data_IF_411837581810
#
_entry.id   IF_411837581810
#
_cell.length_a   1.000
_cell.length_b   1.000
_cell.length_c   1.000
_cell.angle_alpha   90.00
_cell.angle_beta   90.00
_cell.angle_gamma   90.00
#
_symmetry.space_group_name_H-M   'P 1'
#
loop_
_entity.id
_entity.type
_entity.pdbx_description
1 polymer ?
#
# COMPACT_ATOMS: atom_id res chain seq x y z
N UNK A 1 22.14 5.76 -14.77
CA UNK A 1 21.69 6.29 -15.41
C UNK A 1 20.32 7.04 -14.61
N UNK A 2 20.44 8.40 -14.30
CA UNK A 2 19.75 9.46 -13.16
C UNK A 2 17.96 9.22 -13.47
N UNK A 3 17.90 8.62 -12.45
CA UNK A 3 16.36 8.24 -11.76
C UNK A 3 15.28 9.59 -12.57
N UNK A 4 14.38 9.41 -13.43
CA UNK A 4 13.91 10.26 -13.96
C UNK A 4 12.84 10.81 -12.39
N UNK A 5 13.20 12.55 -12.21
CA UNK A 5 12.31 13.42 -11.36
C UNK A 5 11.56 12.89 -10.79
N UNK A 6 11.00 12.59 -9.48
CA UNK A 6 10.12 12.55 -8.86
C UNK A 6 9.18 13.37 -8.94
N UNK A 7 7.48 12.98 -9.45
CA UNK A 7 6.77 13.88 -9.84
C UNK A 7 6.08 14.81 -8.65
N UNK A 8 6.24 16.08 -8.74
CA UNK A 8 6.14 16.76 -7.63
C UNK A 8 4.14 16.36 -7.04
N UNK A 9 4.75 15.90 -6.24
CA UNK A 9 3.36 15.57 -5.52
C UNK A 9 2.88 16.80 -4.40
N UNK A 10 2.01 16.52 -3.90
CA UNK A 10 1.44 17.76 -3.12
C UNK A 10 1.90 17.39 -2.03
N UNK A 11 2.93 16.57 -1.56
CA UNK A 11 3.17 16.22 -0.49
C UNK A 11 4.84 17.20 -0.17
N UNK A 12 5.28 16.89 -1.42
CA UNK A 12 6.70 17.88 -1.73
C UNK A 12 6.47 19.34 -1.72
N UNK A 13 5.41 19.50 -2.11
CA UNK A 13 4.98 21.03 -2.04
C UNK A 13 4.78 21.66 -0.50
N UNK A 14 3.92 20.94 0.16
CA UNK A 14 3.89 21.01 1.67
C UNK A 14 4.94 20.93 2.33
N UNK A 15 5.79 19.76 2.14
CA UNK A 15 7.10 19.83 2.77
C UNK A 15 8.18 19.38 2.31
N UNK A 16 8.67 20.76 1.61
CA UNK A 16 10.04 20.24 0.43
C UNK A 16 10.87 19.01 1.06
N UNK A 17 11.48 19.54 2.24
CA UNK A 17 12.76 18.13 2.73
C UNK A 17 12.24 16.77 2.83
N UNK A 18 10.74 16.21 2.74
CA UNK A 18 10.36 15.04 2.08
C UNK A 18 11.50 14.89 0.65
N UNK A 19 11.89 15.35 -0.41
CA UNK A 19 12.19 14.84 -1.39
C UNK A 19 13.75 14.35 -1.70
N UNK A 20 14.66 14.49 0.00
CA UNK A 20 15.27 13.70 0.06
C UNK A 20 15.31 12.08 0.90
N UNK A 21 14.19 12.00 1.42
CA UNK A 21 13.48 10.66 1.80
C UNK A 21 13.25 9.81 0.28
N UNK A 22 14.18 8.74 0.02
CA UNK A 22 13.63 7.65 -1.01
C UNK A 22 12.24 7.08 -1.39
N UNK A 23 11.94 7.27 -1.91
CA UNK A 23 10.59 6.85 -3.18
C UNK A 23 10.36 6.15 -4.14
N UNK A 24 9.71 4.93 -3.51
CA UNK A 24 9.17 4.07 -4.71
C UNK A 24 7.63 4.75 -4.93
N UNK A 25 7.89 4.11 -6.85
CA UNK A 25 6.49 4.58 -7.07
C UNK A 25 5.46 3.03 -7.17
N UNK A 26 4.19 3.30 -6.12
CA UNK A 26 3.46 2.35 -5.97
C UNK A 26 1.94 2.93 -6.01
N UNK A 27 2.08 4.01 -6.62
CA UNK A 27 0.34 4.66 -6.48
C UNK A 27 0.79 5.44 -7.67
N UNK A 28 -0.29 5.56 -8.55
CA UNK A 28 -1.34 6.68 -9.03
C UNK A 28 -1.67 7.71 -8.14
N UNK A 29 -0.75 9.26 -8.43
CA UNK A 29 -1.15 10.35 -8.00
C UNK A 29 -1.25 11.79 -8.53
N UNK A 30 -2.05 12.52 -8.52
CA UNK A 30 -3.03 12.20 -7.02
C UNK A 30 -4.65 11.56 -7.42
N UNK A 31 -4.86 10.91 -6.31
CA UNK A 31 -6.34 10.32 -6.43
C UNK A 31 -7.27 10.91 -6.85
N UNK A 32 -8.54 10.37 -7.33
CA UNK A 32 -9.69 11.35 -7.70
C UNK A 32 -10.52 11.92 -6.13
N UNK A 33 -11.19 12.73 -6.66
CA UNK A 33 -12.05 13.33 -5.57
C UNK A 33 -13.27 13.28 -6.06
N UNK A 34 -14.39 12.69 -5.37
CA UNK A 34 -15.49 12.98 -5.95
C UNK A 34 -16.65 13.73 -5.04
N UNK A 35 -17.71 14.41 -5.62
CA UNK A 35 -18.87 15.16 -5.05
C UNK A 35 -19.93 13.94 -4.76
N UNK A 36 -20.03 13.68 -3.77
CA UNK A 36 -21.43 12.70 -3.70
C UNK A 36 -22.49 13.23 -3.59
N UNK A 37 -23.22 14.28 -4.48
CA UNK A 37 -23.90 15.07 -4.24
C UNK A 37 -25.55 14.24 -3.87
N UNK A 38 -25.20 13.18 -4.50
CA UNK A 38 -26.94 12.35 -4.00
C UNK A 38 -26.97 11.81 -2.85
N UNK A 39 -26.21 12.01 -1.95
CA UNK A 39 -25.93 11.39 -0.34
C UNK A 39 -26.03 12.74 0.63
N UNK A 40 -25.09 14.03 -0.13
CA UNK A 40 -25.39 15.54 0.89
C UNK A 40 -24.61 16.13 -0.29
N UNK A 41 -25.21 17.62 -0.37
CA UNK A 41 -24.22 18.77 -1.03
C UNK A 41 -23.02 18.83 -0.74
N UNK A 42 -22.51 18.43 0.14
CA UNK A 42 -21.06 18.76 0.76
C UNK A 42 -20.52 17.87 0.67
N UNK A 43 -20.67 16.54 0.42
CA UNK A 43 -19.64 15.47 0.84
C UNK A 43 -18.65 14.99 -0.51
N UNK A 44 -17.64 15.11 0.28
CA UNK A 44 -16.46 15.10 -0.89
C UNK A 44 -15.91 13.48 -0.34
N UNK A 45 -15.75 12.58 -1.72
CA UNK A 45 -14.83 11.23 -0.72
C UNK A 45 -13.49 11.13 -2.21
N UNK A 46 -12.73 11.51 -1.51
CA UNK A 46 -11.13 10.88 -2.18
C UNK A 46 -11.06 9.38 -2.26
N UNK A 47 -11.04 9.02 -3.13
CA UNK A 47 -10.77 7.71 -3.95
C UNK A 47 -9.40 7.21 -3.61
N UNK A 48 -9.19 6.81 -2.42
CA UNK A 48 -7.65 6.40 -2.18
C UNK A 48 -7.12 4.77 -2.53
N UNK A 49 -8.58 4.12 -2.71
CA UNK A 49 -9.08 2.85 -2.93
C UNK A 49 -8.92 2.67 -4.34
N UNK A 50 -8.91 3.61 -5.49
CA UNK A 50 -8.12 3.91 -6.89
C UNK A 50 -6.59 3.85 -7.03
N UNK A 51 -5.94 4.11 -6.21
CA UNK A 51 -4.79 5.06 -6.42
C UNK A 51 -3.56 3.61 -6.42
N UNK A 52 -3.86 2.46 -6.49
CA UNK A 52 -2.51 1.40 -7.22
C UNK A 52 -3.70 0.16 -7.68
N UNK A 53 -3.09 -0.43 -8.79
CA UNK A 53 -3.80 -2.16 -9.39
C UNK A 53 -4.10 -2.85 -8.15
N UNK A 54 -3.19 -3.08 -7.40
CA UNK A 54 -3.83 -3.79 -6.27
C UNK A 54 -3.17 -3.21 -4.86
N UNK A 55 -4.18 -3.32 -3.36
CA UNK A 55 -4.24 -3.36 -2.53
C UNK A 55 -3.57 -1.71 -2.02
N UNK A 56 -4.51 -0.90 -3.06
CA UNK A 56 -4.01 0.79 -3.09
C UNK A 56 -4.45 0.92 -1.56
N UNK A 57 -5.18 2.25 -1.47
CA UNK A 57 -5.78 2.82 -0.27
C UNK A 57 -4.73 4.07 0.60
N UNK A 58 -4.80 4.28 1.89
CA UNK A 58 -3.99 5.23 2.58
C UNK A 58 -2.31 4.61 2.39
N UNK A 59 -2.46 3.00 2.98
CA UNK A 59 -1.60 2.38 3.23
C UNK A 59 -0.26 2.36 2.16
N UNK A 60 -1.03 2.02 0.82
CA UNK A 60 0.23 2.41 -0.15
C UNK A 60 0.83 3.63 -0.47
N UNK A 61 0.23 4.70 0.06
CA UNK A 61 0.95 5.93 -0.21
C UNK A 61 1.91 6.03 0.88
N UNK A 62 1.54 5.91 2.21
CA UNK A 62 3.11 5.71 3.28
C UNK A 62 3.92 4.45 2.82
N UNK A 63 3.34 3.17 1.91
CA UNK A 63 4.65 2.42 2.25
C UNK A 63 5.52 2.88 0.37
N UNK A 64 5.10 3.88 -0.29
CA UNK A 64 6.26 4.68 -0.56
C UNK A 64 7.62 5.00 -0.55
N UNK A 65 7.28 5.06 0.68
CA UNK A 65 8.17 5.53 1.43
C UNK A 65 8.92 4.64 2.17
N UNK A 66 8.41 4.00 3.00
CA UNK A 66 8.57 3.18 3.85
C UNK A 66 9.76 1.68 3.58
N UNK A 67 8.96 1.31 1.48
CA UNK A 67 9.90 0.76 0.90
C UNK A 67 10.93 1.54 -0.29
N UNK A 68 10.83 3.09 0.00
CA UNK A 68 11.86 4.09 -0.71
C UNK A 68 13.14 3.08 -0.93
N UNK A 69 13.79 2.90 -0.24
CA UNK A 69 15.07 1.74 -0.28
C UNK A 69 14.89 0.35 -0.14
N UNK A 70 13.73 -0.18 -0.37
CA UNK A 70 14.24 -1.85 -0.86
C UNK A 70 14.73 -1.96 -2.04
N UNK A 71 14.98 -3.05 -2.38
CA UNK A 71 15.33 -3.56 -3.78
C UNK A 71 15.51 -4.69 -3.81
N UNK A 72 15.54 -5.41 -4.98
CA UNK A 72 15.42 -7.09 -5.21
C UNK A 72 16.33 -8.01 -4.49
N UNK A 73 15.71 -9.01 -4.03
CA UNK A 73 16.56 -10.04 -2.63
C UNK A 73 16.44 -9.43 -1.58
N UNK A 74 15.89 -8.24 -1.37
CA UNK A 74 16.23 -7.71 0.44
C UNK A 74 14.92 -8.50 1.14
N UNK A 75 15.11 -8.28 2.59
CA UNK A 75 13.82 -9.19 3.04
C UNK A 75 12.84 -7.95 3.85
N UNK A 76 11.66 -7.56 4.05
CA UNK A 76 10.85 -6.72 4.36
C UNK A 76 9.83 -7.77 5.27
N UNK A 77 10.63 -7.39 6.53
CA UNK A 77 9.20 -8.17 7.31
C UNK A 77 8.13 -6.99 7.88
N UNK A 78 7.09 -7.41 8.24
CA UNK A 78 5.96 -7.32 8.82
C UNK A 78 5.16 -7.63 10.02
N UNK A 79 4.22 -7.38 10.63
CA UNK A 79 3.59 -8.05 11.22
C UNK A 79 2.19 -7.29 11.50
N UNK A 80 0.65 -8.10 12.37
CA UNK A 80 0.26 -8.01 12.34
C UNK A 80 -1.14 -8.86 12.64
N UNK A 81 -2.22 -8.95 13.31
CA UNK A 81 -3.26 -9.36 13.53
C UNK A 81 -3.85 -10.43 12.51
N UNK A 82 -4.45 -11.72 12.01
CA UNK A 82 -4.92 -12.10 11.25
C UNK A 82 -5.63 -11.28 10.55
N UNK A 83 -6.09 -11.75 9.38
CA UNK A 83 -6.85 -10.29 7.91
C UNK A 83 -6.22 -8.95 8.12
N UNK A 84 -4.94 -9.07 9.04
CA UNK A 84 -4.71 -7.37 8.59
C UNK A 84 -4.56 -6.97 6.80
N UNK A 85 -5.13 -5.85 6.62
CA UNK A 85 -5.07 -4.96 5.41
C UNK A 85 -3.62 -4.76 5.36
N UNK A 86 -2.80 -4.46 6.47
CA UNK A 86 -1.56 -3.89 6.41
C UNK A 86 -0.41 -4.81 6.15
N UNK A 87 -0.85 -6.00 6.80
CA UNK A 87 0.65 -7.15 6.20
C UNK A 87 0.15 -7.63 5.44
N UNK A 88 -1.42 -7.62 4.49
CA UNK A 88 -1.19 -7.67 3.13
C UNK A 88 -0.53 -6.76 2.09
N UNK A 89 -0.86 -5.61 2.19
CA UNK A 89 -0.48 -4.35 1.41
C UNK A 89 1.10 -4.00 1.17
N UNK A 90 1.85 -4.72 2.39
CA UNK A 90 2.83 -4.48 2.46
C UNK A 90 3.75 -5.78 2.20
N UNK A 91 2.85 -6.79 2.45
CA UNK A 91 3.39 -8.04 1.40
C UNK A 91 3.28 -7.88 -0.32
N UNK A 92 2.32 -7.77 -0.43
CA UNK A 92 2.31 -7.39 -1.68
C UNK A 92 2.98 -6.22 -2.52
N UNK A 93 3.11 -5.58 -1.57
CA UNK A 93 4.13 -3.97 -2.71
C UNK A 93 5.13 -4.51 -2.77
N UNK A 94 6.04 -5.22 -1.54
CA UNK A 94 7.18 -5.67 -1.04
C UNK A 94 7.86 -6.68 -2.19
N UNK A 95 7.03 -7.66 -2.73
CA UNK A 95 7.04 -8.74 -3.68
C UNK A 95 7.15 -7.91 -5.00
N UNK A 96 6.13 -6.96 -4.83
CA UNK A 96 6.20 -6.07 -6.42
C UNK A 96 7.66 -5.67 -6.59
N UNK A 97 8.71 -5.12 -5.58
CA UNK A 97 9.54 -4.97 -5.64
C UNK A 97 10.98 -5.79 -6.16
N UNK A 98 10.62 -7.06 -6.27
CA UNK A 98 11.20 -8.26 -6.03
C UNK A 98 12.20 -8.71 -4.55
N UNK A 99 11.19 -7.71 -3.27
CA UNK A 99 11.95 -8.30 -2.38
C UNK A 99 11.39 -9.34 -1.28
N UNK A 100 11.95 -10.22 -1.00
CA UNK A 100 11.12 -11.74 0.17
C UNK A 100 10.38 -10.69 1.03
N UNK A 101 9.10 -11.66 1.63
CA UNK A 101 8.52 -10.98 2.69
C UNK A 101 8.48 -12.24 3.66
N UNK A 102 8.58 -11.97 4.93
CA UNK A 102 8.11 -11.98 6.18
C UNK A 102 7.36 -11.63 6.63
N UNK A 103 6.06 -12.29 7.64
CA UNK A 103 4.66 -12.38 8.03
C UNK A 103 4.55 -12.59 9.42
N UNK A 104 5.05 -11.77 10.35
CA UNK A 104 4.17 -12.66 11.65
C UNK A 104 2.82 -12.01 12.20
N UNK A 105 2.34 -12.52 12.59
CA UNK A 105 0.63 -12.81 12.62
C UNK A 105 0.30 -13.46 14.23
N UNK A 106 -0.37 -12.73 14.77
CA UNK A 106 -0.97 -13.22 16.17
C UNK A 106 -2.76 -13.49 15.83
N UNK A 107 -3.28 -14.28 16.33
CA UNK A 107 -4.86 -14.50 16.14
C UNK A 107 -5.58 -13.53 17.56
N UNK A 108 -6.50 -12.86 17.23
CA UNK A 108 -7.33 -12.18 17.68
C UNK A 108 -9.28 -12.05 17.37
N UNK A 109 -9.67 -11.72 18.61
CA UNK A 109 -11.40 -11.74 17.88
C UNK A 109 -11.79 -11.30 16.31
N UNK A 110 -11.81 -11.94 15.61
CA UNK A 110 -12.12 -11.68 14.07
C UNK A 110 -13.33 -11.44 13.95
N UNK A 111 -13.84 -10.04 13.30
CA UNK A 111 -15.17 -9.75 12.45
C UNK A 111 -15.01 -10.38 11.65
N UNK A 112 -16.47 -10.72 10.68
CA UNK A 112 -16.10 -10.96 9.57
C UNK A 112 -15.42 -11.01 8.45
N UNK A 113 -15.68 -9.54 8.48
CA UNK A 113 -14.26 -8.55 7.35
C UNK A 113 -12.90 -8.92 7.66
N UNK A 114 -12.42 -9.04 8.65
CA UNK A 114 -11.18 -9.50 9.12
C UNK A 114 -10.70 -11.33 8.23
N UNK A 115 -11.86 -11.88 8.91
CA UNK A 115 -12.01 -13.57 8.26
C UNK A 115 -12.01 -13.51 6.81
N UNK A 116 -12.39 -12.51 6.11
CA UNK A 116 -12.25 -12.69 4.42
C UNK A 116 -10.95 -12.17 3.90
N UNK A 117 -10.29 -11.09 4.72
CA UNK A 117 -9.01 -10.79 4.14
C UNK A 117 -7.75 -11.84 5.04
N UNK A 118 -8.25 -12.59 6.02
CA UNK A 118 -7.45 -13.52 6.38
C UNK A 118 -7.09 -14.81 5.36
N UNK A 119 -8.59 -15.36 4.54
CA UNK A 119 -8.83 -16.10 3.80
C UNK A 119 -7.87 -15.31 1.83
N UNK A 120 -8.01 -14.35 1.86
CA UNK A 120 -7.51 -13.66 0.86
C UNK A 120 -6.07 -14.29 0.81
N UNK A 121 -5.26 -13.23 2.53
CA UNK A 121 -3.97 -13.84 2.32
C UNK A 121 -3.35 -15.09 2.60
N UNK A 122 -4.10 -16.16 2.66
CA UNK A 122 -3.87 -17.54 2.94
C UNK A 122 -3.78 -18.31 1.27
N UNK A 123 -5.43 -17.80 0.83
CA UNK A 123 -5.18 -18.16 -0.98
C UNK A 123 -3.61 -17.74 -1.56
N UNK A 124 -2.87 -16.66 -1.33
CA UNK A 124 -2.10 -15.47 -2.00
C UNK A 124 -0.85 -16.22 -1.48
N UNK A 125 -1.01 -16.94 -0.82
CA UNK A 125 0.55 -17.79 0.00
C UNK A 125 0.93 -19.21 -0.91
N UNK A 126 -0.33 -19.55 -1.74
CA UNK A 126 -0.27 -21.19 -2.35
C UNK A 126 0.28 -21.04 -3.88
N UNK A 127 0.64 -20.02 -4.53
CA UNK A 127 0.90 -20.28 -5.60
C UNK A 127 2.53 -20.49 -6.00
N UNK A 128 2.81 -22.05 -5.91
CA UNK A 128 3.79 -22.38 -6.19
C UNK A 128 3.78 -22.29 -7.95
N UNK A 129 4.86 -21.26 -8.56
CA UNK A 129 4.52 -21.75 -10.03
C UNK A 129 5.20 -22.74 -10.45
N UNK A 130 4.67 -23.36 -11.45
CA UNK A 130 5.04 -24.22 -12.24
C UNK A 130 5.42 -24.04 -13.47
#
# INVERSE_FOLDING_TARGET
MASPAAPDIALYRRFPALRQVPRVRLCVLPSPVLHATNAHPRLWIKRDDLNADAFGGNKARSLEFLLGEVRAGDTVLTIGGEGSTHVLSTAAHARKLGAHTVAMRWKHDMNPGSVRVSEIIAGSATGTLS
#
